data_IF_956394449467
#
_entry.id   IF_956394449467
#
_cell.length_a   1.000
_cell.length_b   1.000
_cell.length_c   1.000
_cell.angle_alpha   90.00
_cell.angle_beta   90.00
_cell.angle_gamma   90.00
#
_symmetry.space_group_name_H-M   'P 1'
#
loop_
_entity.id
_entity.type
_entity.pdbx_description
1 polymer ?
#
# COMPACT_ATOMS: atom_id res chain seq x y z
N UNK A 1 23.47 18.50 -6.17
CA UNK A 1 23.80 17.13 -7.08
C UNK A 1 22.94 17.87 -8.16
N UNK A 2 23.47 17.66 -9.39
CA UNK A 2 23.00 18.02 -10.56
C UNK A 2 22.61 17.05 -11.54
N UNK A 3 23.26 16.01 -11.39
CA UNK A 3 22.40 15.02 -12.64
C UNK A 3 21.65 13.97 -11.66
N UNK A 4 20.82 13.60 -12.70
CA UNK A 4 19.52 12.11 -12.22
C UNK A 4 21.04 11.05 -12.40
N UNK A 5 20.48 9.83 -11.16
CA UNK A 5 21.11 8.93 -10.96
C UNK A 5 20.00 7.75 -10.94
N UNK A 6 20.30 6.73 -11.68
CA UNK A 6 19.64 5.61 -11.98
C UNK A 6 20.20 4.58 -11.35
N UNK A 7 19.82 3.97 -10.28
CA UNK A 7 20.63 2.95 -9.57
C UNK A 7 19.23 1.34 -9.32
N UNK A 8 18.09 1.95 -10.00
CA UNK A 8 17.39 1.15 -9.55
C UNK A 8 17.53 -0.25 -10.56
N UNK A 9 17.66 -1.76 -9.92
CA UNK A 9 17.88 -2.67 -10.55
C UNK A 9 16.52 -3.83 -10.15
N UNK A 10 16.59 -4.33 -11.06
CA UNK A 10 15.42 -5.29 -11.28
C UNK A 10 15.82 -6.45 -10.30
N UNK A 11 14.89 -6.24 -9.39
CA UNK A 11 15.17 -7.52 -8.14
C UNK A 11 13.94 -8.91 -8.88
N UNK A 12 12.81 -8.63 -9.11
CA UNK A 12 12.29 -9.55 -9.89
C UNK A 12 11.53 -9.28 -11.14
N UNK A 13 11.25 -9.92 -12.11
CA UNK A 13 10.11 -10.47 -13.00
C UNK A 13 9.52 -11.77 -13.07
N UNK A 14 8.29 -11.59 -13.02
CA UNK A 14 7.53 -12.74 -12.53
C UNK A 14 5.84 -13.01 -13.13
N UNK A 15 5.32 -13.83 -12.90
CA UNK A 15 4.11 -13.91 -13.05
C UNK A 15 3.79 -15.18 -12.25
N UNK A 16 2.71 -14.78 -11.46
CA UNK A 16 2.16 -15.70 -10.20
C UNK A 16 0.73 -16.17 -10.29
N UNK A 17 0.22 -17.18 -9.72
CA UNK A 17 -1.37 -17.28 -9.85
C UNK A 17 -1.84 -16.66 -8.34
N UNK A 18 -1.66 -15.90 -8.66
CA UNK A 18 -2.43 -15.23 -7.15
C UNK A 18 -1.85 -13.29 -7.54
N UNK A 19 -1.28 -12.61 -6.15
CA UNK A 19 -1.11 -10.76 -5.93
C UNK A 19 -0.14 -10.91 -5.12
N UNK A 20 0.46 -9.74 -5.92
CA UNK A 20 1.64 -9.04 -5.34
C UNK A 20 1.49 -7.74 -4.56
N UNK A 21 2.11 -7.98 -3.37
CA UNK A 21 1.47 -6.52 -2.31
C UNK A 21 2.90 -5.82 -1.32
N UNK A 22 2.38 -4.46 -1.70
CA UNK A 22 3.56 -3.94 -1.10
C UNK A 22 3.21 -3.41 0.62
N UNK A 23 3.72 -3.77 1.38
CA UNK A 23 3.58 -2.74 3.08
C UNK A 23 4.70 -1.82 3.56
N UNK A 24 4.65 -0.75 3.61
CA UNK A 24 5.65 0.14 3.93
C UNK A 24 5.73 0.20 5.37
N UNK A 25 6.75 0.84 5.91
CA UNK A 25 6.69 1.42 7.48
C UNK A 25 7.98 2.13 7.58
N UNK A 26 7.78 2.79 8.35
CA UNK A 26 9.02 4.08 8.36
C UNK A 26 8.31 5.36 8.24
N UNK A 27 9.58 6.67 8.46
CA UNK A 27 11.24 6.61 8.90
C UNK A 27 11.20 6.28 10.03
N UNK A 28 12.25 5.81 10.49
CA UNK A 28 13.07 5.50 12.18
C UNK A 28 13.96 5.73 12.25
N UNK A 29 14.60 7.28 12.78
CA UNK A 29 16.04 7.47 13.27
C UNK A 29 16.75 7.03 14.46
N UNK A 30 17.51 6.34 14.34
CA UNK A 30 18.63 5.88 15.46
C UNK A 30 19.88 6.48 15.64
N UNK A 31 20.66 6.11 17.11
CA UNK A 31 21.73 7.14 17.04
C UNK A 31 22.20 8.36 16.90
N UNK A 32 22.86 8.83 17.29
CA UNK A 32 23.09 10.60 17.68
C UNK A 32 23.34 11.05 19.35
N UNK A 33 23.93 12.46 19.28
CA UNK A 33 23.17 12.18 20.43
C UNK A 33 21.97 12.36 21.00
N UNK A 34 21.51 11.99 22.38
CA UNK A 34 20.50 11.62 22.92
C UNK A 34 19.26 11.09 22.18
N UNK A 35 19.49 10.13 20.98
CA UNK A 35 18.60 9.34 20.56
C UNK A 35 18.80 7.85 20.56
N UNK A 36 17.32 6.97 20.70
CA UNK A 36 17.75 5.88 21.08
C UNK A 36 18.43 5.30 19.84
N UNK A 37 19.36 4.03 20.32
CA UNK A 37 20.09 2.81 19.79
C UNK A 37 19.45 1.82 19.11
N UNK A 38 17.54 1.75 19.65
CA UNK A 38 17.29 0.63 19.48
C UNK A 38 15.55 1.26 18.88
N UNK A 39 14.83 0.94 17.56
CA UNK A 39 13.78 0.73 17.40
C UNK A 39 13.40 0.01 16.68
N UNK A 40 11.60 0.07 16.40
CA UNK A 40 10.88 -1.42 16.36
C UNK A 40 10.52 -0.57 14.79
N UNK A 41 9.58 -0.94 13.65
CA UNK A 41 9.33 -0.78 12.60
C UNK A 41 8.17 -1.59 12.37
N UNK A 42 6.38 -1.79 12.58
CA UNK A 42 5.54 -2.25 12.63
C UNK A 42 5.11 -2.40 11.04
N UNK A 43 4.73 -3.72 10.65
CA UNK A 43 3.95 -3.46 9.00
C UNK A 43 2.44 -4.52 9.51
N UNK A 44 1.79 -3.44 8.79
CA UNK A 44 0.45 -3.98 8.68
C UNK A 44 -0.28 -5.33 7.90
N UNK A 45 0.30 -6.19 8.51
CA UNK A 45 0.61 -7.82 7.57
C UNK A 45 -0.52 -8.61 7.83
N UNK A 46 -1.60 -7.92 6.90
CA UNK A 46 -2.83 -9.21 6.92
C UNK A 46 -2.80 -10.06 5.80
N UNK A 47 -2.45 -11.47 6.46
CA UNK A 47 -2.33 -12.80 5.20
C UNK A 47 -3.79 -12.90 4.74
N UNK A 48 -4.28 -13.12 3.57
CA UNK A 48 -5.31 -12.98 2.92
C UNK A 48 -6.01 -14.27 3.28
N UNK A 49 -7.38 -14.56 3.68
CA UNK A 49 -7.88 -15.76 4.40
C UNK A 49 -7.94 -16.85 3.07
N UNK A 50 -7.96 -16.61 1.61
CA UNK A 50 -7.76 -17.57 0.63
C UNK A 50 -6.62 -17.56 0.17
N UNK A 51 -5.68 -17.13 0.69
CA UNK A 51 -3.96 -17.50 -0.20
C UNK A 51 -3.15 -17.66 0.57
N UNK A 52 -1.87 -18.13 0.03
CA UNK A 52 -0.91 -18.42 0.79
C UNK A 52 0.56 -17.40 0.68
N UNK A 53 0.83 -17.27 1.65
CA UNK A 53 2.28 -16.69 1.33
C UNK A 53 3.27 -17.66 0.17
N UNK A 54 3.58 -16.82 -0.71
CA UNK A 54 4.91 -17.60 -1.87
C UNK A 54 6.08 -17.48 -1.06
N UNK A 55 6.34 -15.80 -1.39
CA UNK A 55 7.81 -15.00 -1.24
C UNK A 55 7.27 -14.07 -0.50
N UNK A 56 8.38 -13.69 0.42
CA UNK A 56 8.83 -12.26 0.79
C UNK A 56 10.17 -11.79 0.88
N UNK A 57 9.74 -10.40 0.84
CA UNK A 57 10.98 -9.96 0.31
C UNK A 57 11.27 -8.56 1.33
N UNK A 58 12.10 -8.66 2.15
CA UNK A 58 12.30 -7.34 3.47
C UNK A 58 13.15 -6.47 2.46
N UNK A 59 13.02 -5.08 2.20
CA UNK A 59 13.63 -4.13 2.04
C UNK A 59 13.83 -2.98 2.77
N UNK A 60 15.26 -2.60 3.06
CA UNK A 60 15.41 -1.17 3.80
C UNK A 60 16.33 -0.41 3.28
N UNK A 61 15.81 0.90 3.16
CA UNK A 61 16.44 2.11 2.61
C UNK A 61 17.28 2.86 3.97
N UNK A 62 18.27 2.75 4.35
CA UNK A 62 19.02 3.67 5.04
C UNK A 62 19.57 4.94 4.64
N UNK A 63 19.39 5.84 5.34
CA UNK A 63 20.30 7.03 4.97
C UNK A 63 21.41 7.18 6.50
N UNK A 64 22.82 7.42 5.86
CA UNK A 64 24.31 7.24 6.81
C UNK A 64 24.90 8.70 6.78
N UNK A 65 25.26 9.43 7.64
CA UNK A 65 26.47 10.06 7.65
C UNK A 65 27.50 9.61 7.79
N UNK A 66 27.81 8.39 8.06
CA UNK A 66 29.20 7.62 7.87
C UNK A 66 29.37 6.46 6.81
N UNK A 67 30.22 6.14 6.44
CA UNK A 67 30.90 5.48 5.21
C UNK A 67 30.07 3.90 5.36
N UNK A 68 29.44 3.11 4.75
CA UNK A 68 28.77 2.17 4.93
C UNK A 68 29.57 0.82 5.76
N UNK A 69 30.87 0.62 5.47
CA UNK A 69 31.69 -0.04 6.05
C UNK A 69 31.93 -0.30 7.67
N UNK A 70 31.60 0.90 8.40
CA UNK A 70 31.78 1.81 9.69
C UNK A 70 30.43 1.66 10.44
N UNK A 71 29.37 1.01 9.90
CA UNK A 71 27.69 0.91 10.29
C UNK A 71 27.40 0.08 10.51
N UNK A 72 27.19 -0.24 11.78
CA UNK A 72 26.85 -1.69 12.71
C UNK A 72 25.75 -1.69 13.42
N UNK A 73 24.86 -2.76 12.69
CA UNK A 73 23.23 -2.81 13.20
C UNK A 73 22.77 -3.91 13.47
N UNK A 74 21.77 -4.43 14.01
CA UNK A 74 21.67 -5.66 14.29
C UNK A 74 19.91 -5.82 13.85
N UNK A 75 19.67 -6.93 13.10
CA UNK A 75 17.90 -6.47 12.76
C UNK A 75 17.49 -8.21 12.86
N UNK A 76 16.46 -8.05 13.52
CA UNK A 76 15.70 -8.94 13.89
C UNK A 76 13.97 -8.64 13.34
N UNK A 77 13.37 -9.95 12.75
CA UNK A 77 11.95 -9.44 11.91
C UNK A 77 11.33 -10.72 13.21
N UNK A 78 9.99 -10.91 14.36
CA UNK A 78 9.30 -11.26 14.76
C UNK A 78 10.43 -12.20 15.60
N UNK A 79 11.38 -11.35 16.58
CA UNK A 79 12.33 -11.42 17.54
C UNK A 79 13.53 -12.60 16.65
N UNK A 80 13.53 -13.10 15.17
CA UNK A 80 14.40 -14.03 14.83
C UNK A 80 15.61 -13.04 14.38
N UNK A 81 16.34 -13.28 14.80
CA UNK A 81 17.65 -13.02 14.10
C UNK A 81 17.77 -12.59 12.43
N UNK A 82 18.01 -11.82 12.01
CA UNK A 82 18.31 -11.69 10.30
C UNK A 82 19.86 -11.19 10.03
N UNK A 83 20.44 -10.43 10.71
CA UNK A 83 21.38 -10.19 10.26
C UNK A 83 22.75 -9.08 11.30
N UNK A 84 23.46 -9.42 11.64
CA UNK A 84 24.31 -8.46 12.46
C UNK A 84 25.10 -7.35 11.71
N UNK A 85 24.97 -7.46 10.29
CA UNK A 85 26.16 -7.12 9.40
C UNK A 85 25.25 -6.01 8.60
N UNK A 86 25.98 -4.89 8.26
CA UNK A 86 25.72 -3.85 7.13
C UNK A 86 26.44 -4.63 5.70
N UNK A 87 25.43 -4.94 5.19
CA UNK A 87 25.90 -5.07 3.99
C UNK A 87 25.21 -4.89 2.53
N UNK A 88 24.92 -3.19 2.64
CA UNK A 88 24.08 -2.88 1.47
C UNK A 88 24.34 -3.48 -0.12
N UNK A 89 23.44 -3.84 -0.60
CA UNK A 89 23.19 -4.56 -2.06
C UNK A 89 23.30 -2.96 -3.43
N UNK A 90 23.14 -2.13 -2.62
CA UNK A 90 23.05 -0.94 -3.40
C UNK A 90 23.30 0.26 -2.24
N UNK A 91 24.65 1.16 -2.55
CA UNK A 91 24.79 2.41 -1.94
C UNK A 91 24.64 3.36 -3.04
N UNK A 92 24.68 4.64 -2.92
CA UNK A 92 25.03 5.95 -3.80
C UNK A 92 25.07 6.84 -2.46
N UNK A 93 26.70 7.18 -2.99
CA UNK A 93 27.14 8.37 -1.73
C UNK A 93 26.75 9.59 -2.78
N UNK A 94 26.22 10.73 -1.82
CA UNK A 94 25.52 11.57 -1.93
C UNK A 94 26.84 12.84 -1.51
N UNK A 95 26.31 13.72 -1.36
CA UNK A 95 27.57 15.26 -0.59
C UNK A 95 27.79 14.60 0.40
N UNK A 96 26.80 14.71 1.57
CA UNK A 96 27.49 14.44 2.80
C UNK A 96 26.67 13.30 3.53
N UNK A 97 26.16 12.16 2.55
CA UNK A 97 25.37 11.00 3.11
C UNK A 97 25.63 9.87 2.22
N UNK A 98 25.04 8.65 2.79
CA UNK A 98 24.94 7.61 2.16
C UNK A 98 23.41 6.99 1.56
N UNK A 99 23.06 6.89 1.04
CA UNK A 99 21.85 6.36 0.75
C UNK A 99 21.75 5.42 0.35
N UNK A 100 21.53 4.05 1.21
CA UNK A 100 21.76 2.69 0.97
C UNK A 100 20.83 1.55 1.14
N UNK A 101 20.51 0.81 -0.02
CA UNK A 101 19.44 -0.80 0.04
C UNK A 101 19.81 -1.16 0.61
N UNK A 102 19.13 -2.56 1.42
CA UNK A 102 19.91 -3.91 1.95
C UNK A 102 18.00 -4.65 1.60
N UNK A 103 18.67 -5.85 0.83
CA UNK A 103 17.07 -6.73 0.86
C UNK A 103 17.39 -8.18 1.42
N UNK A 104 16.28 -8.65 2.06
CA UNK A 104 16.56 -10.09 2.42
C UNK A 104 15.50 -10.37 2.60
N UNK A 105 15.19 -11.98 1.74
CA UNK A 105 14.42 -12.85 1.49
C UNK A 105 14.29 -14.04 2.91
N UNK A 106 12.89 -12.80 3.57
CA UNK A 106 12.38 -13.32 4.75
C UNK A 106 10.96 -14.78 4.69
N UNK A 107 10.96 -15.26 3.52
CA UNK A 107 9.84 -15.94 3.73
C UNK A 107 9.94 -17.17 4.29
N UNK A 108 11.58 -17.78 5.14
CA UNK A 108 11.06 -19.01 5.91
C UNK A 108 10.87 -18.28 7.20
N UNK A 109 11.01 -17.26 7.29
CA UNK A 109 10.79 -16.73 8.59
C UNK A 109 9.19 -16.39 9.04
N UNK A 110 8.49 -15.75 7.51
CA UNK A 110 7.23 -15.81 7.68
C UNK A 110 6.34 -17.33 7.30
N UNK A 111 7.08 -18.05 7.06
CA UNK A 111 6.54 -19.40 7.71
C UNK A 111 6.66 -20.55 8.39
N UNK A 112 7.23 -19.95 9.56
CA UNK A 112 7.88 -20.87 10.75
C UNK A 112 7.15 -19.88 11.42
N UNK A 113 6.31 -18.71 11.40
CA UNK A 113 5.62 -18.26 12.67
C UNK A 113 4.55 -17.42 11.80
N UNK A 114 2.75 -17.79 12.02
CA UNK A 114 2.11 -16.85 11.75
C UNK A 114 1.92 -16.28 12.59
N UNK A 115 1.66 -14.99 12.09
CA UNK A 115 1.38 -13.60 12.86
C UNK A 115 0.35 -12.68 11.95
N UNK A 116 -0.14 -12.45 12.80
CA UNK A 116 -0.87 -11.17 12.07
C UNK A 116 -0.31 -9.49 11.88
N UNK A 117 0.78 -9.37 12.90
CA UNK A 117 1.94 -8.06 12.95
C UNK A 117 2.95 -8.94 12.70
N UNK A 118 3.96 -8.15 11.63
CA UNK A 118 5.36 -8.22 11.27
C UNK A 118 6.36 -6.97 11.86
N UNK A 119 7.00 -7.44 13.03
CA UNK A 119 8.18 -6.01 13.58
C UNK A 119 9.55 -6.18 13.27
N UNK A 120 9.72 -5.79 12.51
CA UNK A 120 11.38 -5.11 12.62
C UNK A 120 12.04 -4.25 13.46
N UNK A 121 12.59 -5.21 14.32
CA UNK A 121 13.74 -4.48 15.25
C UNK A 121 14.86 -4.29 14.87
N UNK A 122 15.05 -3.36 15.44
CA UNK A 122 16.62 -2.90 15.03
C UNK A 122 17.29 -1.76 15.90
N UNK A 123 18.45 -2.65 16.06
CA UNK A 123 19.49 -2.42 16.93
C UNK A 123 20.70 -1.41 16.08
N UNK A 124 21.29 -0.38 16.29
CA UNK A 124 22.19 0.70 15.49
C UNK A 124 23.21 1.03 16.95
N UNK A 125 24.97 -0.10 16.63
CA UNK A 125 26.05 0.05 17.14
C UNK A 125 26.88 0.82 16.42
N UNK A 126 26.51 1.40 15.56
CA UNK A 126 27.53 2.46 14.76
C UNK A 126 27.55 3.59 15.31
N UNK A 127 29.13 4.26 14.70
CA UNK A 127 28.74 5.88 14.69
C UNK A 127 28.00 6.86 14.23
N UNK A 128 27.64 7.46 15.09
CA UNK A 128 26.72 8.78 13.95
C UNK A 128 25.22 8.56 14.15
N UNK A 129 24.29 9.18 13.37
CA UNK A 129 23.37 8.79 12.83
C UNK A 129 22.54 7.86 11.66
N UNK A 130 21.98 6.71 11.94
CA UNK A 130 21.12 6.42 11.16
C UNK A 130 19.54 6.63 10.91
N UNK A 131 19.42 6.85 9.58
CA UNK A 131 17.77 6.96 8.98
C UNK A 131 17.23 5.93 8.41
N UNK A 132 16.33 4.89 8.90
CA UNK A 132 15.72 4.24 8.16
C UNK A 132 14.68 5.09 7.67
N UNK A 133 15.10 5.06 5.95
CA UNK A 133 13.91 6.13 5.41
C UNK A 133 12.62 5.49 5.54
N UNK A 134 12.58 4.10 5.21
CA UNK A 134 11.54 2.95 5.31
C UNK A 134 12.30 1.63 5.10
N UNK A 135 11.22 1.06 5.41
CA UNK A 135 11.33 -0.84 5.37
C UNK A 135 9.94 -1.05 4.18
N UNK A 136 10.64 -1.82 3.12
CA UNK A 136 9.68 -2.66 2.82
C UNK A 136 9.32 -3.99 2.75
N UNK A 137 7.78 -4.37 2.72
CA UNK A 137 7.55 -6.04 2.34
C UNK A 137 6.95 -6.24 1.56
N UNK A 138 7.89 -6.86 0.35
CA UNK A 138 7.43 -7.34 -1.09
C UNK A 138 6.83 -8.41 -0.63
N UNK A 139 5.54 -8.89 -1.38
CA UNK A 139 5.03 -9.92 -0.45
C UNK A 139 4.12 -10.49 -2.13
N UNK A 140 4.22 -11.86 -2.30
CA UNK A 140 3.85 -12.91 -3.52
C UNK A 140 3.10 -13.73 -2.48
N UNK A 141 1.52 -13.41 -3.28
CA UNK A 141 0.53 -14.36 -2.42
C UNK A 141 0.40 -15.27 -3.45
N UNK A 142 0.08 -16.63 -3.56
CA UNK A 142 -0.72 -17.74 -3.94
C UNK A 142 -2.26 -17.76 -4.10
N UNK A 143 -2.99 -17.47 -4.78
CA UNK A 143 -4.27 -17.35 -4.57
C UNK A 143 -5.39 -18.02 -5.58
N UNK A 144 -6.01 -18.82 -5.63
CA UNK A 144 -6.94 -19.62 -7.27
C UNK A 144 -7.35 -18.30 -8.22
N UNK A 145 -8.06 -17.50 -7.26
CA UNK A 145 -9.10 -16.47 -7.84
C UNK A 145 -7.93 -14.64 -7.91
N UNK A 146 -6.77 -15.34 -8.35
CA UNK A 146 -5.72 -14.28 -9.21
C UNK A 146 -4.92 -14.17 -9.60
N UNK A 147 -4.48 -13.43 -10.63
CA UNK A 147 -2.80 -14.03 -11.53
C UNK A 147 -2.85 -12.64 -11.69
N UNK A 148 -1.24 -12.55 -11.29
CA UNK A 148 -0.41 -11.11 -11.40
C UNK A 148 0.91 -11.39 -12.19
N UNK A 149 1.39 -10.74 -13.30
CA UNK A 149 2.38 -10.53 -14.08
C UNK A 149 2.75 -9.17 -12.64
N UNK A 150 4.04 -9.35 -12.67
CA UNK A 150 5.14 -8.00 -12.37
C UNK A 150 6.33 -7.64 -12.64
N UNK A 151 6.64 -6.77 -12.22
CA UNK A 151 8.28 -6.39 -12.78
C UNK A 151 8.77 -5.40 -11.23
N UNK A 152 9.42 -5.75 -10.30
CA UNK A 152 9.54 -5.32 -8.94
C UNK A 152 11.31 -4.65 -9.09
N UNK A 153 10.94 -3.63 -9.08
CA UNK A 153 12.40 -2.90 -8.87
C UNK A 153 13.06 -2.13 -7.77
N UNK A 154 13.82 -2.09 -6.75
CA UNK A 154 14.48 -1.62 -5.61
C UNK A 154 16.05 -0.88 -6.46
N UNK A 155 15.80 0.12 -5.40
CA UNK A 155 17.26 0.82 -5.35
C UNK A 155 17.22 2.20 -5.04
N UNK A 156 17.94 3.34 -5.80
CA UNK A 156 17.26 4.93 -5.68
C UNK A 156 17.52 5.16 -7.42
N UNK A 157 16.09 5.90 -7.80
CA UNK A 157 16.50 6.66 -8.78
C UNK A 157 16.15 8.31 -8.40
N UNK A 158 17.26 8.94 -8.54
CA UNK A 158 17.32 10.63 -7.85
C UNK A 158 17.47 11.19 -9.01
N UNK A 159 16.28 12.35 -8.56
CA UNK A 159 16.14 12.76 -9.84
C UNK A 159 15.75 13.95 -8.82
N UNK A 160 17.23 15.13 -9.91
CA UNK A 160 16.88 16.55 -9.68
C UNK A 160 15.78 17.54 -9.74
N UNK A 161 15.90 18.71 -8.65
CA UNK A 161 15.05 19.63 -9.34
C UNK A 161 14.73 19.74 -11.29
N UNK A 162 13.35 20.34 -11.85
CA UNK A 162 13.50 20.28 -12.77
C UNK A 162 13.88 19.57 -13.92
N UNK A 163 13.93 17.82 -13.39
CA UNK A 163 14.78 17.24 -14.32
C UNK A 163 13.63 15.79 -14.18
N UNK A 164 13.81 15.17 -15.34
CA UNK A 164 13.15 13.72 -15.83
C UNK A 164 13.90 12.70 -15.98
N UNK A 165 13.11 11.64 -15.78
CA UNK A 165 14.34 10.28 -16.10
C UNK A 165 13.14 9.14 -16.73
N UNK A 166 13.46 8.53 -17.59
CA UNK A 166 12.67 8.00 -18.55
C UNK A 166 13.44 6.50 -18.29
N UNK A 167 12.75 5.09 -18.01
CA UNK A 167 13.36 4.01 -18.32
C UNK A 167 11.92 3.01 -18.32
N UNK A 168 12.56 1.74 -19.02
CA UNK A 168 12.05 0.90 -19.70
C UNK A 168 11.73 -0.29 -19.00
N UNK A 169 10.37 -1.00 -18.61
CA UNK A 169 9.78 -2.31 -17.56
C UNK A 169 8.91 -3.06 -18.56
N UNK A 170 9.85 -4.60 -18.73
CA UNK A 170 8.98 -5.63 -18.78
C UNK A 170 7.84 -5.86 -18.63
N UNK A 171 7.16 -6.34 -19.36
CA UNK A 171 6.00 -7.13 -17.96
C UNK A 171 5.31 -7.82 -19.34
N UNK A 172 4.53 -9.27 -19.00
CA UNK A 172 3.80 -9.77 -19.38
C UNK A 172 2.22 -9.59 -19.08
N UNK A 173 1.65 -8.68 -19.70
CA UNK A 173 0.46 -8.21 -19.58
C UNK A 173 -0.48 -9.35 -19.58
N UNK A 174 -1.18 -9.46 -18.17
CA UNK A 174 -2.59 -10.35 -17.82
C UNK A 174 -3.87 -9.58 -18.53
N UNK A 175 -4.02 -8.23 -18.80
CA UNK A 175 -5.05 -7.93 -19.21
C UNK A 175 -4.79 -6.54 -19.34
N UNK A 176 -5.38 -5.53 -20.36
CA UNK A 176 -4.26 -4.31 -20.90
C UNK A 176 -4.66 -3.01 -19.66
N UNK A 177 -5.79 -2.80 -19.03
CA UNK A 177 -6.60 -2.27 -18.67
C UNK A 177 -6.54 -2.63 -16.68
N UNK A 178 -5.77 -4.15 -16.98
CA UNK A 178 -5.61 -4.15 -14.88
C UNK A 178 -4.17 -3.50 -14.87
N UNK A 179 -3.27 -2.44 -15.09
CA UNK A 179 -2.32 -2.18 -14.63
C UNK A 179 -2.50 -1.51 -13.31
N UNK A 180 -1.08 -1.81 -12.83
CA UNK A 180 -0.95 -1.06 -11.41
C UNK A 180 0.35 -0.84 -11.07
N UNK A 181 0.90 0.32 -10.37
CA UNK A 181 1.85 0.89 -10.37
C UNK A 181 2.16 1.47 -8.44
N UNK A 182 2.88 0.42 -8.24
CA UNK A 182 3.25 0.50 -6.78
C UNK A 182 4.31 1.28 -6.58
N UNK A 183 4.68 1.92 -5.61
CA UNK A 183 5.99 3.01 -5.86
C UNK A 183 6.36 3.29 -4.17
N UNK A 184 7.72 3.61 -3.88
CA UNK A 184 7.87 4.36 -2.90
C UNK A 184 8.71 5.46 -2.93
N UNK A 185 8.27 6.95 -2.80
CA UNK A 185 9.43 8.06 -2.61
C UNK A 185 9.42 8.60 -1.84
N UNK A 186 10.38 8.97 -1.48
CA UNK A 186 11.28 10.12 -0.74
C UNK A 186 11.33 11.74 -1.32
N UNK A 187 10.89 12.36 -0.61
CA UNK A 187 10.90 14.24 -0.53
C UNK A 187 11.15 14.69 0.26
N UNK A 188 12.39 15.41 0.53
CA UNK A 188 12.55 16.58 1.67
C UNK A 188 12.13 17.92 0.90
N UNK A 189 11.34 18.17 0.28
CA UNK A 189 10.92 19.71 0.24
C UNK A 189 9.16 19.60 -0.08
N UNK A 190 8.65 19.97 0.31
CA UNK A 190 6.86 20.85 0.23
C UNK A 190 6.80 21.38 -0.71
N UNK A 191 7.62 21.72 -1.65
CA UNK A 191 7.49 22.26 -2.68
C UNK A 191 7.73 21.48 -3.94
N UNK A 192 8.12 20.78 -3.90
CA UNK A 192 8.45 19.41 -5.04
C UNK A 192 6.80 19.12 -5.57
N UNK A 193 6.91 18.56 -6.40
CA UNK A 193 6.11 18.15 -7.43
C UNK A 193 6.49 16.69 -8.16
N UNK A 194 5.97 15.43 -7.93
CA UNK A 194 6.40 14.45 -8.79
C UNK A 194 4.98 14.01 -9.37
N UNK A 195 5.76 13.28 -10.61
CA UNK A 195 4.46 13.11 -11.63
C UNK A 195 5.12 11.69 -11.93
N UNK A 196 4.38 10.75 -12.91
CA UNK A 196 5.07 9.60 -13.22
C UNK A 196 4.11 9.35 -14.50
N UNK A 197 4.76 9.07 -14.97
CA UNK A 197 4.04 8.82 -16.47
C UNK A 197 4.63 7.53 -16.84
N UNK A 198 3.13 6.63 -17.29
CA UNK A 198 3.56 5.17 -17.98
C UNK A 198 2.72 5.29 -19.60
N UNK A 199 3.66 5.02 -20.61
CA UNK A 199 3.63 5.24 -21.73
C UNK A 199 3.13 6.71 -22.47
N UNK A 200 3.47 7.79 -22.00
CA UNK A 200 3.19 9.39 -22.23
C UNK A 200 2.07 9.50 -21.51
N UNK A 201 1.52 8.66 -20.75
CA UNK A 201 0.20 9.44 -20.35
C UNK A 201 0.56 9.20 -18.52
N UNK A 202 0.55 10.53 -17.83
CA UNK A 202 0.37 10.84 -16.45
C UNK A 202 -1.02 9.57 -15.80
N UNK A 203 0.43 8.69 -14.82
CA UNK A 203 -1.04 7.89 -14.28
C UNK A 203 -1.01 8.31 -12.41
N UNK A 204 0.04 9.78 -12.26
CA UNK A 204 0.12 10.19 -10.95
C UNK A 204 0.82 11.32 -10.66
N UNK A 205 0.22 12.23 -9.97
CA UNK A 205 0.82 13.43 -10.05
C UNK A 205 0.18 13.71 -8.45
N UNK A 206 1.52 14.38 -7.61
CA UNK A 206 1.36 15.15 -6.51
C UNK A 206 2.15 16.09 -6.00
N UNK A 207 1.91 17.59 -5.87
CA UNK A 207 2.31 18.14 -5.06
C UNK A 207 2.63 18.53 -3.71
N UNK A 208 3.59 18.89 -3.09
CA UNK A 208 3.27 18.91 -1.63
C UNK A 208 4.17 18.20 -0.86
N UNK A 209 4.75 17.33 -1.55
CA UNK A 209 5.38 15.69 -1.07
C UNK A 209 6.43 16.03 0.53
N UNK A 210 6.14 15.44 1.43
CA UNK A 210 6.86 15.56 2.47
C UNK A 210 7.45 14.44 3.24
N UNK A 211 8.92 13.64 3.07
CA UNK A 211 9.47 12.73 3.70
C UNK A 211 9.25 11.54 3.09
N UNK A 212 8.54 10.81 3.19
CA UNK A 212 7.87 9.56 2.86
C UNK A 212 6.49 9.30 2.36
N UNK A 213 6.44 8.80 1.16
CA UNK A 213 5.34 9.00 -0.11
C UNK A 213 5.20 7.32 -0.59
N UNK A 214 4.02 6.54 -0.49
CA UNK A 214 3.70 6.05 -0.78
C UNK A 214 2.62 6.10 -2.09
N UNK A 215 2.97 5.48 -3.32
CA UNK A 215 2.21 5.74 -4.44
C UNK A 215 1.98 4.43 -4.77
N UNK A 216 0.19 4.20 -5.04
CA UNK A 216 -0.66 3.51 -5.62
C UNK A 216 -1.70 3.70 -6.68
N UNK A 217 -1.48 3.38 -7.80
CA UNK A 217 -2.22 3.61 -9.28
C UNK A 217 -2.69 2.38 -9.59
N UNK A 218 -4.18 2.29 -9.39
CA UNK A 218 -4.82 1.04 -10.67
C UNK A 218 -5.32 1.70 -11.22
N UNK A 219 -5.85 0.54 -12.59
CA UNK A 219 -6.30 0.77 -13.50
C UNK A 219 -5.13 1.22 -14.74
N UNK A 220 -4.21 1.19 -14.67
CA UNK A 220 -3.32 2.02 -15.65
C UNK A 220 -3.22 0.84 -17.00
N UNK A 221 -3.15 2.08 -18.22
CA UNK A 221 -2.74 1.36 -19.61
C UNK A 221 -1.48 0.49 -19.54
N UNK A 222 -1.37 -0.63 -19.45
CA UNK A 222 0.13 -1.16 -19.59
C UNK A 222 0.52 -2.61 -20.78
N UNK A 223 1.14 -2.34 -21.37
CA UNK A 223 2.35 -3.37 -22.50
C UNK A 223 3.22 -4.02 -22.13
N UNK A 224 3.71 -4.69 -23.02
CA UNK A 224 4.44 -6.01 -22.51
C UNK A 224 6.22 -4.99 -22.50
N UNK A 225 6.60 -4.16 -22.85
CA UNK A 225 7.37 -2.87 -22.76
C UNK A 225 6.63 -1.76 -22.40
N UNK A 226 7.05 -1.00 -21.06
CA UNK A 226 6.26 0.19 -21.20
C UNK A 226 7.48 1.12 -20.51
N UNK A 227 7.38 2.30 -21.55
CA UNK A 227 8.06 3.08 -21.18
C UNK A 227 7.48 4.13 -20.03
N UNK A 228 8.39 4.24 -18.36
CA UNK A 228 8.17 4.85 -17.49
C UNK A 228 8.77 6.31 -17.07
N UNK A 229 7.99 7.26 -17.18
CA UNK A 229 9.27 8.69 -17.15
C UNK A 229 8.62 9.30 -15.42
N UNK A 230 9.72 9.24 -14.83
CA UNK A 230 9.34 9.92 -13.47
C UNK A 230 10.10 11.69 -13.72
N UNK A 231 9.22 12.67 -13.57
CA UNK A 231 9.61 14.25 -13.48
C UNK A 231 9.59 14.68 -12.12
N UNK A 232 10.45 15.58 -11.77
CA UNK A 232 10.41 16.36 -10.78
C UNK A 232 10.31 17.76 -11.21
N UNK A 233 9.34 18.43 -10.39
CA UNK A 233 9.02 19.89 -10.57
C UNK A 233 8.81 20.60 -9.38
N UNK A 234 9.56 21.84 -9.13
CA UNK A 234 9.54 22.96 -7.99
C UNK A 234 9.26 24.22 -8.68
N UNK A 235 7.90 24.18 -7.72
CA UNK A 235 6.52 25.58 -8.59
C UNK A 235 7.08 26.73 -7.60
N UNK A 236 8.28 27.20 -7.00
CA UNK A 236 8.21 28.29 -6.19
C UNK A 236 10.21 28.17 -6.33
N UNK A 237 10.66 29.67 -6.78
CA UNK A 237 12.02 29.68 -7.25
C UNK A 237 12.87 29.59 -6.17
N UNK A 238 12.86 30.20 -4.88
CA UNK A 238 13.51 30.67 -3.56
C UNK A 238 13.49 29.25 -2.95
N UNK A 239 12.33 28.16 -3.17
CA UNK A 239 12.43 26.80 -2.36
C UNK A 239 13.44 26.04 -1.99
N UNK A 240 13.89 25.47 -1.11
CA UNK A 240 15.05 24.77 -1.35
C UNK A 240 15.20 23.58 -2.01
N UNK A 241 15.92 23.62 -3.46
CA UNK A 241 16.57 22.62 -4.00
C UNK A 241 16.92 21.25 -3.92
N UNK A 242 16.43 20.30 -3.51
CA UNK A 242 16.18 18.98 -2.92
C UNK A 242 15.76 18.06 -4.15
N UNK A 243 16.36 16.68 -4.34
CA UNK A 243 16.00 15.99 -5.32
C UNK A 243 14.82 15.31 -4.44
N UNK A 244 14.49 14.29 -5.75
CA UNK A 244 13.13 13.21 -5.21
C UNK A 244 14.15 11.74 -5.40
N UNK A 245 13.65 11.14 -4.60
CA UNK A 245 14.35 9.49 -4.44
C UNK A 245 13.11 8.86 -5.03
N UNK A 246 12.71 7.89 -5.79
CA UNK A 246 11.72 6.74 -6.34
C UNK A 246 12.64 5.82 -6.00
N UNK A 247 12.27 5.10 -4.60
CA UNK A 247 13.31 3.93 -3.73
C UNK A 247 13.29 2.32 -4.42
N UNK A 248 11.25 2.38 -4.59
CA UNK A 248 11.00 1.14 -4.86
C UNK A 248 9.86 1.52 -5.81
N UNK A 249 9.91 0.49 -6.36
CA UNK A 249 8.93 0.71 -7.75
C UNK A 249 8.22 -0.87 -8.16
N UNK A 250 7.46 -1.37 -8.59
CA UNK A 250 6.50 -2.23 -9.03
C UNK A 250 5.34 -1.70 -9.82
N UNK A 251 5.81 -2.51 -11.04
CA UNK A 251 4.29 -2.28 -12.23
C UNK A 251 4.03 -3.61 -12.22
N UNK A 252 2.50 -3.91 -12.07
CA UNK A 252 2.12 -5.32 -11.96
C UNK A 252 0.60 -4.72 -13.28
N UNK A 253 0.30 -6.21 -13.61
CA UNK A 253 -0.92 -6.54 -14.36
C UNK A 253 -1.35 -6.99 -13.47
N UNK A 254 -2.43 -7.11 -13.10
CA UNK A 254 -3.12 -7.97 -12.02
C UNK A 254 -4.81 -8.59 -12.31
N UNK A 255 -5.00 -9.64 -12.43
CA UNK A 255 -6.47 -9.79 -12.61
C UNK A 255 -7.31 -10.32 -11.34
N UNK A 256 -8.46 -9.88 -10.87
CA UNK A 256 -8.74 -10.55 -9.61
C UNK A 256 -10.35 -11.16 -9.98
N UNK A 257 -10.55 -12.31 -9.58
CA UNK A 257 -12.01 -12.53 -9.68
C UNK A 257 -12.87 -11.83 -8.77
N UNK A 258 -13.82 -11.11 -8.87
CA UNK A 258 -14.01 -10.37 -7.70
C UNK A 258 -15.64 -10.49 -6.65
N UNK A 259 -15.29 -10.33 -5.94
CA UNK A 259 -17.13 -10.32 -5.01
C UNK A 259 -17.39 -9.09 -5.14
N UNK A 260 -19.40 -8.90 -5.49
CA UNK A 260 -19.77 -7.70 -5.44
C UNK A 260 -20.65 -7.84 -5.22
N UNK A 261 -20.78 -6.62 -4.05
CA UNK A 261 -21.88 -7.10 -2.63
C UNK A 261 -22.55 -5.71 -2.97
N UNK A 262 -24.02 -6.09 -3.59
CA UNK A 262 -24.95 -5.03 -3.17
C UNK A 262 -26.31 -5.14 -2.41
N UNK A 263 -26.67 -3.68 -2.35
CA UNK A 263 -28.04 -3.83 -1.21
C UNK A 263 -29.24 -3.65 -2.39
N UNK A 264 -30.08 -5.23 -2.19
CA UNK A 264 -30.83 -4.93 -3.66
C UNK A 264 -32.18 -4.14 -2.45
N UNK A 265 -32.14 -4.13 -1.32
CA UNK A 265 -33.47 -3.69 -0.82
C UNK A 265 -33.34 -2.96 0.69
N UNK A 266 -33.89 -1.95 1.02
CA UNK A 266 -34.17 -1.67 2.68
C UNK A 266 -35.31 -0.72 2.87
N UNK A 267 -35.87 -1.23 4.34
CA UNK A 267 -36.71 -1.25 4.91
C UNK A 267 -36.25 -0.27 6.09
N UNK A 268 -37.05 0.77 6.74
CA UNK A 268 -36.63 1.32 7.93
C UNK A 268 -38.11 0.79 8.67
N UNK A 269 -37.81 0.09 9.87
CA UNK A 269 -38.70 -0.09 10.73
C UNK A 269 -38.79 0.72 11.75
N UNK A 270 -39.65 1.56 12.30
CA UNK A 270 -39.64 2.51 13.28
C UNK A 270 -40.82 2.39 14.66
N UNK A 271 -40.54 0.88 15.16
CA UNK A 271 -40.97 0.71 16.60
C UNK A 271 -40.59 2.27 17.00
N UNK A 272 -41.49 2.79 18.17
CA UNK A 272 -41.47 3.48 19.06
C UNK A 272 -40.12 3.65 20.02
N UNK A 273 -39.84 2.37 20.43
CA UNK A 273 -38.87 1.98 20.97
C UNK A 273 -37.07 1.86 20.45
N UNK A 274 -37.41 0.80 19.38
CA UNK A 274 -36.40 0.37 19.07
C UNK A 274 -35.88 0.78 17.49
N UNK A 275 -35.73 2.02 16.87
CA UNK A 275 -35.43 1.83 15.60
C UNK A 275 -34.48 0.88 14.99
N UNK A 276 -35.01 0.10 13.39
CA UNK A 276 -34.16 -0.55 12.84
C UNK A 276 -34.00 -0.61 11.78
N UNK A 277 -33.21 -0.89 10.81
CA UNK A 277 -33.07 -1.01 9.16
C UNK A 277 -33.48 -2.95 8.49
N UNK A 278 -34.01 -3.13 8.18
CA UNK A 278 -34.09 -4.35 7.35
C UNK A 278 -32.99 -4.36 6.13
N UNK A 279 -32.57 -4.78 5.69
CA UNK A 279 -31.27 -4.55 4.55
C UNK A 279 -31.36 -6.10 3.86
N UNK A 280 -31.58 -6.21 2.55
CA UNK A 280 -31.01 -7.41 1.54
C UNK A 280 -29.92 -6.95 1.12
N UNK A 281 -28.96 -7.99 1.26
CA UNK A 281 -27.92 -7.77 0.56
C UNK A 281 -27.97 -8.92 -0.18
N UNK A 282 -26.77 -8.92 -1.60
CA UNK A 282 -26.58 -10.13 -2.36
C UNK A 282 -25.28 -10.29 -2.79
N UNK A 283 -24.31 -10.95 -3.17
CA UNK A 283 -23.27 -11.22 -4.08
C UNK A 283 -23.55 -11.64 -5.49
N UNK A 284 -23.67 -10.41 -5.89
CA UNK A 284 -23.95 -10.83 -7.53
C UNK A 284 -22.20 -11.20 -8.69
N UNK A 285 -21.45 -11.12 -7.79
CA UNK A 285 -20.22 -11.00 -8.21
C UNK A 285 -19.85 -12.70 -8.02
N UNK A 286 -18.21 -12.62 -8.86
CA UNK A 286 -17.88 -14.58 -8.99
C UNK A 286 -17.27 -14.80 -8.42
N UNK A 287 -16.85 -14.29 -6.84
CA UNK A 287 -16.00 -14.64 -5.75
C UNK A 287 -17.08 -14.59 -4.82
N UNK A 288 -16.49 -15.31 -3.40
CA UNK A 288 -16.42 -15.21 -2.25
C UNK A 288 -15.68 -13.93 -1.62
N UNK A 289 -15.94 -12.82 -0.43
CA UNK A 289 -15.03 -12.18 -0.27
C UNK A 289 -14.22 -12.57 1.15
N UNK A 290 -13.56 -12.26 1.30
CA UNK A 290 -12.45 -12.62 2.53
C UNK A 290 -13.11 -12.04 3.95
N UNK A 291 -13.47 -10.92 4.11
CA UNK A 291 -13.98 -10.11 4.41
C UNK A 291 -15.58 -9.06 4.21
N UNK A 292 -16.44 -9.11 5.43
CA UNK A 292 -17.31 -8.32 4.90
C UNK A 292 -17.71 -7.27 6.11
N UNK A 293 -18.18 -6.03 5.80
CA UNK A 293 -18.90 -5.01 6.63
C UNK A 293 -20.40 -4.47 5.81
N UNK A 294 -21.09 -4.08 6.83
CA UNK A 294 -22.13 -3.10 6.30
C UNK A 294 -22.22 -1.77 7.49
N UNK A 295 -21.93 -0.93 6.93
CA UNK A 295 -21.76 0.56 7.37
C UNK A 295 -22.89 1.48 7.46
N UNK A 296 -23.35 2.02 8.61
CA UNK A 296 -24.73 2.99 8.45
C UNK A 296 -23.83 4.06 8.95
N UNK A 297 -23.91 5.22 7.90
CA UNK A 297 -23.55 6.41 7.68
C UNK A 297 -24.17 7.52 7.82
N UNK A 298 -23.87 8.72 8.76
CA UNK A 298 -24.73 9.53 8.38
C UNK A 298 -23.77 10.88 8.75
N UNK A 299 -24.06 12.02 7.29
CA UNK A 299 -23.12 13.12 7.44
C UNK A 299 -21.85 12.93 7.54
N UNK A 300 -21.48 11.82 6.53
CA UNK A 300 -20.09 11.33 7.38
C UNK A 300 -19.45 10.39 7.94
N UNK A 301 -20.24 10.17 8.98
CA UNK A 301 -20.01 9.66 10.44
C UNK A 301 -20.50 8.42 10.78
N UNK A 302 -19.39 7.55 10.73
CA UNK A 302 -20.33 6.03 10.92
C UNK A 302 -21.11 5.84 12.18
N UNK A 303 -21.98 5.69 12.26
CA UNK A 303 -23.03 5.76 13.38
C UNK A 303 -23.08 4.13 13.99
N UNK A 304 -22.89 3.45 12.62
CA UNK A 304 -23.26 1.61 13.32
C UNK A 304 -21.81 1.22 12.23
N UNK A 305 -22.02 -0.04 12.59
CA UNK A 305 -20.70 -1.19 11.79
C UNK A 305 -21.23 -2.62 11.92
N UNK A 306 -21.22 -3.47 11.35
CA UNK A 306 -21.90 -4.77 11.98
C UNK A 306 -20.51 -5.66 10.61
N UNK A 307 -20.00 -6.55 11.24
CA UNK A 307 -19.36 -7.26 10.31
C UNK A 307 -20.07 -8.48 10.02
N UNK A 308 -20.35 -9.08 9.26
CA UNK A 308 -21.21 -9.65 8.41
C UNK A 308 -20.29 -11.25 8.38
N UNK A 309 -21.22 -12.34 7.67
CA UNK A 309 -20.68 -13.82 7.58
C UNK A 309 -20.68 -13.42 5.74
N UNK A 310 -19.44 -13.55 5.25
CA UNK A 310 -18.96 -13.42 3.87
C UNK A 310 -19.80 -14.35 2.84
N UNK A 311 -20.79 -13.92 1.83
CA UNK A 311 -21.89 -14.68 0.80
C UNK A 311 -20.59 -14.86 0.26
N UNK A 312 -21.37 -16.30 -1.02
CA UNK A 312 -20.72 -17.06 -1.94
C UNK A 312 -21.72 -16.16 -2.68
N UNK A 313 -21.11 -16.53 -4.24
CA UNK A 313 -21.80 -15.95 -5.27
C UNK A 313 -23.13 -16.45 -5.57
N UNK A 314 -24.30 -15.46 -5.53
CA UNK A 314 -25.65 -15.67 -6.11
C UNK A 314 -26.38 -15.50 -4.20
N UNK A 315 -25.64 -16.02 -2.84
CA UNK A 315 -26.29 -15.80 -2.05
C UNK A 315 -26.56 -14.61 -1.57
N UNK A 316 -27.81 -14.32 -0.83
CA UNK A 316 -28.77 -13.28 -0.66
C UNK A 316 -28.75 -13.33 1.24
N UNK A 317 -28.46 -12.71 1.66
CA UNK A 317 -28.77 -12.68 3.29
C UNK A 317 -29.70 -11.25 3.82
N UNK A 318 -30.85 -11.38 4.55
CA UNK A 318 -31.69 -10.42 4.98
C UNK A 318 -30.74 -10.06 6.62
N UNK A 319 -30.40 -8.82 7.15
CA UNK A 319 -29.93 -8.58 8.13
C UNK A 319 -30.48 -7.43 8.76
N UNK A 320 -31.07 -7.37 10.25
CA UNK A 320 -31.22 -6.20 10.67
C UNK A 320 -30.60 -5.27 11.32
N UNK A 321 -30.32 -4.20 11.29
CA UNK A 321 -29.24 -3.50 11.81
C UNK A 321 -30.32 -2.00 12.26
N UNK A 322 -30.02 -2.40 14.09
CA UNK A 322 -30.48 -1.30 14.54
C UNK A 322 -29.65 -0.37 14.64
N UNK A 323 -30.73 1.28 14.93
CA UNK A 323 -29.70 2.44 15.29
C UNK A 323 -30.21 3.23 16.49
N UNK A 324 -29.77 4.07 16.68
CA UNK A 324 -30.49 4.72 17.94
C UNK A 324 -31.01 6.24 17.18
N UNK A 325 -32.69 6.47 17.80
CA UNK A 325 -33.31 7.49 17.09
C UNK A 325 -32.87 9.16 17.23
N UNK A 326 -31.62 9.50 17.31
CA UNK A 326 -31.08 10.64 17.10
C UNK A 326 -30.21 10.28 15.78
N UNK A 327 -30.84 10.50 14.75
CA UNK A 327 -30.09 10.57 13.41
C UNK A 327 -29.81 12.37 13.84
N UNK A 328 -28.56 12.80 13.05
CA UNK A 328 -28.75 14.36 13.05
C UNK A 328 -28.86 14.58 11.89
N UNK A 329 -28.80 14.42 10.85
CA UNK A 329 -29.39 14.27 9.40
C UNK A 329 -30.32 13.29 8.72
N UNK A 330 -31.78 14.08 8.72
CA UNK A 330 -32.72 12.82 7.42
C UNK A 330 -32.31 13.06 6.54
N UNK A 331 -31.07 13.80 5.67
CA UNK A 331 -30.98 13.61 4.11
C UNK A 331 -29.75 13.14 3.79
N UNK A 332 -28.80 12.60 4.80
CA UNK A 332 -27.58 12.26 4.17
C UNK A 332 -27.40 11.05 5.09
N UNK A 333 -28.20 10.20 5.29
CA UNK A 333 -28.00 8.60 5.62
C UNK A 333 -27.60 7.89 4.26
N UNK A 334 -26.94 7.50 4.56
CA UNK A 334 -26.24 6.13 3.30
C UNK A 334 -26.21 4.49 4.26
N UNK A 335 -26.24 3.74 3.53
CA UNK A 335 -25.53 2.13 3.65
C UNK A 335 -24.01 1.68 3.15
N UNK A 336 -23.23 1.85 3.25
CA UNK A 336 -21.62 0.96 3.08
C UNK A 336 -21.45 -0.13 3.17
N UNK A 337 -21.86 -1.14 2.03
CA UNK A 337 -20.89 -2.42 2.06
C UNK A 337 -19.79 -2.35 1.58
N UNK A 338 -18.85 -3.16 2.88
CA UNK A 338 -17.07 -2.86 2.58
C UNK A 338 -16.74 -4.05 2.62
N UNK A 339 -16.11 -4.55 1.64
CA UNK A 339 -15.57 -5.96 1.53
C UNK A 339 -13.90 -6.27 1.09
N UNK A 340 -13.67 -7.58 1.43
CA UNK A 340 -12.05 -7.23 1.07
C UNK A 340 -11.51 -8.93 0.04
N UNK A 341 -10.97 -8.33 -0.90
CA UNK A 341 -10.95 -9.75 -1.52
C UNK A 341 -9.10 -9.35 -1.80
N UNK A 342 -8.52 -10.91 -1.18
CA UNK A 342 -7.09 -10.64 -1.10
C UNK A 342 -5.91 -9.34 -0.29
N UNK A 343 -5.67 -8.68 -1.11
CA UNK A 343 -4.58 -7.22 -0.28
C UNK A 343 -5.48 -6.20 -0.80
N UNK A 344 -6.96 -6.34 -1.41
CA UNK A 344 -8.02 -5.06 -1.52
C UNK A 344 -9.03 -4.56 -0.82
N UNK A 345 -9.49 -3.62 -0.71
CA UNK A 345 -10.97 -3.54 -0.07
C UNK A 345 -11.46 -2.55 -1.15
N UNK A 346 -13.18 -2.91 -1.28
CA UNK A 346 -13.92 -2.70 -1.80
C UNK A 346 -15.26 -1.87 -1.33
N UNK A 347 -15.97 -1.52 -1.71
CA UNK A 347 -17.14 -0.29 -1.58
C UNK A 347 -18.54 -0.27 -2.49
N UNK A 348 -19.45 -0.33 -1.50
CA UNK A 348 -20.89 0.25 -2.92
C UNK A 348 -21.54 0.85 -1.62
N UNK A 349 -21.73 1.86 -1.89
CA UNK A 349 -22.54 2.86 -1.20
C UNK A 349 -23.97 2.96 -1.70
N UNK A 350 -25.45 3.30 -0.56
CA UNK A 350 -26.59 3.69 -1.25
C UNK A 350 -26.54 4.27 -0.39
N UNK A 351 -27.40 5.83 -0.57
CA UNK A 351 -28.05 7.01 -0.48
C UNK A 351 -29.77 6.38 0.35
N UNK A 352 -29.53 6.40 1.36
CA UNK A 352 -30.89 6.10 1.90
C UNK A 352 -32.20 7.91 1.36
N UNK A 353 -32.32 8.04 0.74
CA UNK A 353 -33.68 8.82 0.41
C UNK A 353 -35.33 8.66 1.14
N UNK A 354 -35.12 9.62 1.47
CA UNK A 354 -36.43 9.33 2.46
C UNK A 354 -37.71 9.64 2.07
N UNK A 355 -37.79 8.56 1.14
CA UNK A 355 -39.23 7.74 0.45
C UNK A 355 -39.44 6.82 1.13
N UNK A 356 -39.15 6.61 2.57
CA UNK A 356 -39.40 5.26 3.49
C UNK A 356 -40.72 5.06 4.36
N UNK A 357 -40.90 6.10 3.63
CA UNK A 357 -42.80 6.36 4.29
C UNK A 357 -43.76 6.00 2.88
N UNK A 358 -44.08 5.11 3.07
CA UNK A 358 -45.62 4.94 2.76
C UNK A 358 -46.19 4.12 1.83
N UNK A 359 -46.04 3.00 2.62
CA UNK A 359 -47.22 1.96 1.83
C UNK A 359 -47.92 1.15 3.47
N UNK A 360 -49.02 2.01 3.98
CA UNK A 360 -49.40 1.52 4.75
C UNK A 360 -51.03 0.99 3.78
#
# INVERSE_FOLDING_TARGET
MNKVINSLQVVKIATINGEITLLTSGPLRLGGLHRSRIGCLTFEYIKPLSAKLKEATLEIAATTTTDPSHVKWRLWINNFPLTREFKPQNTIELKEEYFNKVLFDITPILHARESEEVKLAIKYDGPGEIEINHANLVLAFEAKEAVSSYAYFSGALIIPPNESSKFNVPLNVIDKYSGELKAIALAKSRHSMASIYVNNKEVFSLSGLSDLEEIHVENIQVKNNNEIEVKHEIHRENAIKKPIYLSTFILASTKIIKPYIRIKDVKLITDDKNPRLVIKIVNVGQSRPDKLWLLLIDAGIIINRLKLPCLKPGEEHEIEMPFKKQLRSKHLLSLRTVWTKLSRTFFEETRLTTSLTDNA
#
